data_IF_862726049987
#
_entry.id   IF_862726049987
#
_cell.length_a   1.000
_cell.length_b   1.000
_cell.length_c   1.000
_cell.angle_alpha   90.00
_cell.angle_beta   90.00
_cell.angle_gamma   90.00
#
_symmetry.space_group_name_H-M   'P 1'
#
loop_
_entity.id
_entity.type
_entity.pdbx_description
1 polymer ?
#
# COMPACT_ATOMS: atom_id res chain seq x y z
N UNK A 1 -29.24 -8.23 6.28
CA UNK A 1 -28.63 -7.99 5.46
C UNK A 1 -27.70 -6.80 5.50
N UNK A 2 -27.35 -6.64 6.28
CA UNK A 2 -26.70 -5.97 6.80
C UNK A 2 -25.22 -6.33 6.29
N UNK A 3 -25.08 -7.05 6.79
CA UNK A 3 -23.68 -8.12 6.91
C UNK A 3 -22.66 -7.74 5.45
N UNK A 4 -24.04 -8.21 4.77
CA UNK A 4 -23.09 -8.28 3.31
C UNK A 4 -22.89 -7.02 2.71
N UNK A 5 -23.87 -6.05 3.51
CA UNK A 5 -23.78 -4.62 2.44
C UNK A 5 -22.50 -4.47 2.99
N UNK A 6 -22.27 -4.10 4.13
CA UNK A 6 -21.10 -4.09 5.35
C UNK A 6 -19.69 -4.57 4.33
N UNK A 7 -19.78 -5.40 4.02
CA UNK A 7 -18.23 -5.92 3.48
C UNK A 7 -18.50 -5.26 2.27
N UNK A 8 -19.47 -5.27 1.48
CA UNK A 8 -19.49 -5.00 0.57
C UNK A 8 -19.22 -2.50 0.65
N UNK A 9 -19.96 -2.50 1.90
CA UNK A 9 -18.77 -1.27 1.85
C UNK A 9 -17.89 -1.47 2.38
N UNK A 10 -17.24 -1.67 2.74
CA UNK A 10 -15.56 -1.48 3.23
C UNK A 10 -15.03 -1.70 2.31
N UNK A 11 -15.52 -2.83 1.00
CA UNK A 11 -14.65 -2.79 -0.15
C UNK A 11 -14.48 -1.35 -0.66
N UNK A 12 -15.55 -0.94 -1.06
CA UNK A 12 -15.55 0.22 -1.63
C UNK A 12 -15.35 1.42 -1.00
N UNK A 13 -15.00 1.24 -0.01
CA UNK A 13 -14.69 2.69 0.93
C UNK A 13 -13.09 2.76 0.75
N UNK A 14 -12.52 2.02 0.45
CA UNK A 14 -10.94 2.22 -0.11
C UNK A 14 -10.55 1.32 -1.09
N UNK A 15 -9.66 1.55 -2.29
CA UNK A 15 -8.84 0.69 -2.88
C UNK A 15 -7.95 0.40 -2.70
N UNK A 16 -6.88 -0.64 -2.48
CA UNK A 16 -5.62 -0.49 -2.35
C UNK A 16 -4.68 -1.10 -3.54
N UNK A 17 -3.85 -0.96 -3.96
CA UNK A 17 -2.47 -1.20 -5.08
C UNK A 17 -1.12 -1.57 -4.38
N UNK A 18 -1.04 -2.86 -4.25
CA UNK A 18 0.70 -3.12 -4.45
C UNK A 18 1.77 -2.85 -5.33
N UNK A 19 2.35 -1.78 -5.36
CA UNK A 19 3.33 -1.51 -5.62
C UNK A 19 4.99 -2.10 -5.70
N UNK A 20 5.57 -3.11 -6.53
CA UNK A 20 6.78 -2.99 -5.80
C UNK A 20 8.10 -1.92 -5.98
N UNK A 21 8.56 -2.19 -5.08
CA UNK A 21 9.65 -1.05 -5.09
C UNK A 21 10.59 -1.47 -5.72
N UNK A 22 11.02 -0.29 -6.76
CA UNK A 22 11.97 -1.00 -7.62
C UNK A 22 13.62 -1.48 -7.17
N UNK A 23 14.56 -2.17 -6.91
CA UNK A 23 15.81 -2.57 -6.15
C UNK A 23 16.46 -1.11 -5.46
N UNK A 24 16.34 -0.05 -6.67
CA UNK A 24 17.51 0.67 -6.32
C UNK A 24 16.68 1.92 -5.54
N UNK A 25 15.45 1.47 -5.16
CA UNK A 25 15.13 2.53 -3.99
C UNK A 25 14.37 1.66 -2.53
N UNK A 26 14.41 0.44 -2.40
CA UNK A 26 14.15 -0.17 -1.47
C UNK A 26 15.51 0.16 -0.82
N UNK A 27 15.03 0.04 0.89
CA UNK A 27 15.98 0.54 2.11
C UNK A 27 15.59 -0.50 3.22
N UNK A 28 15.82 -0.48 4.34
CA UNK A 28 16.12 -1.03 5.53
C UNK A 28 15.21 -0.43 6.36
N UNK A 29 15.09 -0.96 6.91
CA UNK A 29 14.45 0.12 8.41
C UNK A 29 14.40 -1.31 9.93
N UNK A 30 14.28 -0.89 10.50
CA UNK A 30 14.78 -1.91 11.83
C UNK A 30 13.44 -1.62 13.20
N UNK A 31 12.95 -3.11 14.15
CA UNK A 31 11.95 -2.95 14.36
C UNK A 31 12.17 -4.08 15.53
N UNK A 32 12.30 -3.90 17.08
CA UNK A 32 12.60 -4.75 17.79
C UNK A 32 13.72 -5.44 17.41
N UNK A 33 14.81 -4.84 17.05
CA UNK A 33 16.12 -4.95 17.15
C UNK A 33 16.56 -6.17 15.56
N UNK A 34 15.16 -6.14 14.87
CA UNK A 34 15.30 -6.95 13.71
C UNK A 34 15.47 -5.90 12.27
N UNK A 35 16.20 -6.19 11.24
CA UNK A 35 16.13 -5.12 10.01
C UNK A 35 15.52 -6.14 9.20
N UNK A 36 14.44 -5.11 8.48
CA UNK A 36 13.99 -5.71 7.41
C UNK A 36 14.27 -4.81 6.22
N UNK A 37 13.95 -5.21 4.92
CA UNK A 37 14.17 -4.71 3.58
C UNK A 37 12.94 -4.69 3.48
N UNK A 38 12.61 -3.35 2.75
CA UNK A 38 11.02 -2.69 2.05
C UNK A 38 11.59 -2.72 0.65
N UNK A 39 10.15 -3.67 0.33
CA UNK A 39 9.75 -3.80 -0.97
C UNK A 39 8.97 -3.68 -1.58
N UNK A 40 7.78 -3.66 -1.20
CA UNK A 40 6.45 -3.33 -1.56
C UNK A 40 5.87 -2.26 -1.23
N UNK A 41 5.22 -1.12 -2.06
CA UNK A 41 4.16 0.33 -1.34
C UNK A 41 3.04 -0.78 -1.58
N UNK A 42 1.99 -0.41 -0.89
CA UNK A 42 0.55 -0.97 -0.52
C UNK A 42 0.23 0.87 -0.41
N UNK A 43 -0.42 1.57 -1.49
CA UNK A 43 -1.07 2.45 -1.62
C UNK A 43 -2.90 2.77 -1.28
N UNK A 44 -3.60 3.08 -0.84
CA UNK A 44 -4.97 2.75 -0.67
C UNK A 44 -5.35 4.29 -0.88
N UNK A 45 -6.48 4.69 -1.33
CA UNK A 45 -7.24 5.61 -1.67
C UNK A 45 -8.55 5.45 -0.82
N UNK A 46 -9.02 6.22 0.04
CA UNK A 46 -9.94 5.75 0.72
C UNK A 46 -11.58 6.67 0.18
N UNK A 47 -12.61 6.65 0.55
CA UNK A 47 -13.42 7.28 0.28
C UNK A 47 -13.97 8.54 -0.09
N UNK A 48 -12.90 8.94 1.15
CA UNK A 48 -13.03 10.23 1.19
C UNK A 48 -12.36 11.34 0.62
N UNK A 49 -11.54 10.73 -0.46
CA UNK A 49 -10.20 11.13 -1.05
C UNK A 49 -8.55 11.04 -0.12
N UNK A 50 -9.00 10.92 0.75
CA UNK A 50 -7.34 10.86 1.64
C UNK A 50 -6.36 9.33 0.93
N UNK A 51 -5.25 9.77 0.92
CA UNK A 51 -4.03 8.74 0.27
C UNK A 51 -3.52 8.28 1.40
N UNK A 52 -3.44 6.77 1.67
CA UNK A 52 -2.60 6.40 2.54
C UNK A 52 -1.56 5.33 2.13
N UNK A 53 -0.35 5.49 2.70
CA UNK A 53 0.85 4.33 2.14
C UNK A 53 1.55 3.75 3.26
N UNK A 54 1.63 2.74 3.09
CA UNK A 54 2.81 1.91 3.95
C UNK A 54 3.49 1.03 3.12
N UNK A 55 4.85 0.84 3.88
CA UNK A 55 5.81 0.11 3.51
C UNK A 55 5.82 -1.54 3.70
N UNK A 56 6.58 -2.48 2.98
CA UNK A 56 6.06 -3.46 3.11
C UNK A 56 7.27 -4.31 3.46
N UNK A 57 7.81 -4.64 3.97
CA UNK A 57 8.94 -5.65 3.87
C UNK A 57 9.33 -7.42 4.71
N UNK A 58 10.09 -7.97 4.65
CA UNK A 58 10.64 -9.09 5.83
C UNK A 58 11.43 -8.68 6.06
N UNK A 59 12.33 -9.79 6.78
CA UNK A 59 13.50 -9.70 7.60
C UNK A 59 14.76 -9.72 6.41
N UNK A 60 15.79 -9.24 6.65
CA UNK A 60 16.64 -8.96 5.56
C UNK A 60 17.35 -10.68 6.16
N UNK A 61 17.28 -11.07 7.01
CA UNK A 61 18.14 -12.34 7.55
C UNK A 61 17.34 -13.34 6.38
N UNK A 62 16.34 -13.19 5.73
CA UNK A 62 15.58 -14.28 4.97
C UNK A 62 14.55 -14.98 5.37
N UNK A 63 14.42 -14.80 7.17
CA UNK A 63 13.13 -15.90 7.77
C UNK A 63 12.24 -15.69 7.42
N UNK A 64 11.47 -16.73 7.52
CA UNK A 64 9.86 -16.41 7.23
C UNK A 64 9.09 -15.70 7.76
N UNK A 65 9.17 -14.72 8.10
CA UNK A 65 8.49 -13.72 9.09
C UNK A 65 7.54 -13.27 8.41
N UNK A 66 6.16 -12.55 9.13
CA UNK A 66 5.39 -12.22 8.28
C UNK A 66 5.69 -10.70 7.81
N UNK A 67 4.92 -9.96 6.77
CA UNK A 67 5.16 -8.54 6.68
C UNK A 67 5.19 -7.74 7.47
N UNK A 68 5.91 -6.78 7.65
CA UNK A 68 5.83 -5.74 8.53
C UNK A 68 5.86 -4.64 8.04
N UNK A 69 4.64 -3.71 8.20
CA UNK A 69 4.55 -2.67 7.85
C UNK A 69 5.40 -1.06 8.11
N UNK A 70 6.06 0.10 7.69
CA UNK A 70 6.76 0.80 8.23
C UNK A 70 5.95 2.45 7.25
N UNK A 71 6.33 3.09 8.01
CA UNK A 71 5.85 4.44 7.12
C UNK A 71 6.84 4.62 6.18
N UNK A 72 6.71 5.10 4.95
CA UNK A 72 7.23 5.61 3.70
C UNK A 72 7.92 6.87 3.88
N UNK A 73 9.41 7.25 3.90
CA UNK A 73 10.34 7.65 4.50
C UNK A 73 9.86 9.07 2.96
N UNK A 74 10.96 10.30 3.48
CA UNK A 74 9.93 11.41 2.65
C UNK A 74 11.26 11.16 1.26
N UNK A 75 11.21 10.79 0.35
CA UNK A 75 11.69 10.19 -0.94
C UNK A 75 11.39 11.13 -1.98
N UNK A 76 11.29 11.73 -3.02
CA UNK A 76 10.88 12.24 -3.62
C UNK A 76 10.78 10.82 -4.88
N UNK A 77 11.28 10.25 -5.21
CA UNK A 77 10.78 8.95 -5.90
C UNK A 77 10.10 8.32 -5.31
N UNK A 78 9.83 7.79 -4.14
CA UNK A 78 8.95 6.75 -3.95
C UNK A 78 7.43 7.88 -3.45
N UNK A 79 7.95 8.62 -3.34
CA UNK A 79 6.56 9.89 -3.45
C UNK A 79 6.05 9.80 -4.88
N UNK A 80 6.93 9.72 -5.81
CA UNK A 80 6.39 9.60 -7.10
C UNK A 80 6.16 8.41 -7.22
N UNK A 81 6.12 7.00 -6.52
CA UNK A 81 5.28 5.34 -7.28
C UNK A 81 4.28 5.64 -6.62
N UNK A 82 3.85 6.55 -5.12
CA UNK A 82 3.06 6.94 -4.62
C UNK A 82 1.86 7.39 -5.22
N UNK A 83 2.29 8.63 -5.97
CA UNK A 83 1.38 9.45 -6.56
C UNK A 83 0.90 8.33 -8.45
N UNK A 84 1.89 7.42 -8.88
CA UNK A 84 1.56 6.97 -10.03
C UNK A 84 0.48 5.77 -9.48
N UNK A 85 0.55 5.06 -8.47
CA UNK A 85 -0.70 4.25 -7.38
C UNK A 85 -1.80 4.72 -7.00
N UNK A 86 -1.58 6.07 -6.88
CA UNK A 86 -3.19 6.79 -6.62
C UNK A 86 -3.92 6.96 -7.56
N UNK A 87 -2.79 7.72 -9.09
CA UNK A 87 -3.69 7.30 -9.83
C UNK A 87 -4.58 6.41 -10.85
N UNK A 88 -3.71 5.31 -10.78
CA UNK A 88 -4.01 3.39 -10.80
C UNK A 88 -5.24 3.48 -9.69
N UNK A 89 -5.02 3.93 -8.72
CA UNK A 89 -6.48 3.26 -7.74
C UNK A 89 -7.46 4.71 -8.27
N UNK A 90 -7.16 5.78 -8.25
CA UNK A 90 -8.22 6.32 -8.62
C UNK A 90 -9.20 5.91 -10.09
N UNK A 91 -8.37 5.21 -10.91
CA UNK A 91 -8.77 4.61 -12.39
C UNK A 91 -9.59 4.06 -11.67
N UNK A 92 -9.09 2.50 -11.27
CA UNK A 92 -10.06 1.44 -10.55
C UNK A 92 -11.14 1.64 -10.01
N UNK A 93 -10.98 2.94 -9.04
CA UNK A 93 -12.63 3.19 -8.23
C UNK A 93 -13.16 3.82 -9.24
N UNK A 94 -13.34 4.53 -10.41
CA UNK A 94 -13.97 5.09 -11.24
C UNK A 94 -14.55 4.15 -11.99
N UNK A 95 -13.84 3.18 -12.14
CA UNK A 95 -14.55 1.83 -13.19
C UNK A 95 -15.17 1.18 -12.68
N UNK A 96 -14.62 0.93 -10.83
CA UNK A 96 -15.76 0.03 -10.25
C UNK A 96 -17.15 0.41 -10.40
N UNK A 97 -17.02 2.22 -10.19
CA UNK A 97 -18.33 2.74 -9.70
C UNK A 97 -19.11 3.23 -11.58
N UNK A 98 -18.34 2.91 -12.15
CA UNK A 98 -19.01 3.01 -13.27
C UNK A 98 -19.65 1.77 -13.92
N UNK A 99 -19.22 0.69 -13.61
CA UNK A 99 -19.52 -0.41 -13.71
C UNK A 99 -20.91 -1.01 -13.68
N UNK A 100 -21.62 -0.51 -12.85
CA UNK A 100 -22.93 -1.12 -12.70
C UNK A 100 -23.93 -1.35 -13.57
#
# INVERSE_FOLDING_TARGET
MGVVNSDEDVQLSALAINVTIPESLRWTDTRRGETFTLTTLNVRLLADGHLAARAYGRPASGGRGAYVSFAVPENPALTSLVADAAIRAASLWATHRGVR
#
